data_IF_267768768916
#
_entry.id   IF_267768768916
#
_cell.length_a   1.000
_cell.length_b   1.000
_cell.length_c   1.000
_cell.angle_alpha   90.00
_cell.angle_beta   90.00
_cell.angle_gamma   90.00
#
_symmetry.space_group_name_H-M   'P 1'
#
loop_
_entity.id
_entity.type
_entity.pdbx_description
1 polymer ?
#
# COMPACT_ATOMS: atom_id res chain seq x y z
N UNK A 1 -2.84 9.88 8.12
CA UNK A 1 -3.45 10.00 6.94
C UNK A 1 -5.10 11.08 6.36
N UNK A 2 -4.60 11.96 5.54
CA UNK A 2 -5.67 13.10 5.12
C UNK A 2 -5.60 13.23 3.60
N UNK A 3 -7.15 13.25 3.30
CA UNK A 3 -7.39 13.30 1.56
C UNK A 3 -7.35 14.91 1.45
N UNK A 4 -6.10 14.75 0.31
CA UNK A 4 -5.83 15.92 -0.04
C UNK A 4 -6.99 16.28 -1.96
N UNK A 5 -7.37 15.16 -2.33
CA UNK A 5 -8.04 15.40 -3.15
C UNK A 5 -8.99 14.14 -3.68
N UNK A 6 -10.47 14.62 -3.62
CA UNK A 6 -11.22 13.66 -4.10
C UNK A 6 -11.87 13.55 -5.11
N UNK A 7 -11.76 12.71 -6.26
CA UNK A 7 -13.13 12.72 -7.33
C UNK A 7 -13.90 11.55 -7.51
N UNK A 8 -14.51 11.66 -8.69
CA UNK A 8 -15.23 10.05 -8.75
C UNK A 8 -14.94 8.94 -8.60
N UNK A 9 -13.42 8.54 -9.41
CA UNK A 9 -12.79 7.30 -9.23
C UNK A 9 -11.46 7.17 -8.61
N UNK A 10 -11.14 8.08 -7.65
CA UNK A 10 -9.77 8.61 -7.57
C UNK A 10 -9.80 9.35 -6.43
N UNK A 11 -8.99 8.94 -5.24
CA UNK A 11 -8.75 9.54 -3.90
C UNK A 11 -7.06 9.91 -3.80
N UNK A 12 -6.46 11.10 -3.88
CA UNK A 12 -5.07 11.41 -3.97
C UNK A 12 -5.09 11.78 -2.36
N UNK A 13 -3.87 11.06 -1.11
CA UNK A 13 -3.92 11.25 0.28
C UNK A 13 -2.79 11.43 0.18
N UNK A 14 -2.27 11.70 1.83
CA UNK A 14 -1.06 12.11 2.03
C UNK A 14 -0.70 11.59 3.35
N UNK A 15 0.00 10.46 3.13
CA UNK A 15 0.43 9.53 4.31
C UNK A 15 1.87 9.83 5.00
N UNK A 16 1.92 9.52 6.09
CA UNK A 16 3.33 9.67 6.76
C UNK A 16 3.90 8.17 6.22
N UNK A 17 5.03 8.37 6.70
CA UNK A 17 5.88 6.85 6.27
C UNK A 17 5.62 5.80 7.03
N UNK A 18 5.60 5.87 8.62
CA UNK A 18 4.73 5.24 9.33
C UNK A 18 3.40 4.31 8.93
N UNK A 19 2.43 5.48 8.40
CA UNK A 19 1.02 4.52 8.11
C UNK A 19 1.52 4.27 6.56
N UNK A 20 2.46 4.25 5.76
CA UNK A 20 2.53 3.63 4.11
C UNK A 20 3.03 2.43 4.88
N UNK A 21 4.29 2.07 6.00
CA UNK A 21 4.56 1.16 6.38
C UNK A 21 3.52 0.40 7.07
N UNK A 22 2.64 0.65 7.61
CA UNK A 22 1.23 0.39 8.25
C UNK A 22 0.43 -0.51 7.59
N UNK A 23 0.35 -0.12 6.43
CA UNK A 23 -0.70 -0.13 4.94
C UNK A 23 0.53 -2.02 4.32
N UNK A 24 1.82 -1.33 3.69
CA UNK A 24 2.33 -2.33 3.47
C UNK A 24 2.49 -3.68 4.17
N UNK A 25 2.18 -3.49 5.37
CA UNK A 25 2.54 -4.71 6.56
C UNK A 25 1.50 -5.18 6.26
N UNK A 26 0.29 -5.12 6.37
CA UNK A 26 -1.26 -5.38 6.67
C UNK A 26 -1.29 -5.98 5.44
N UNK A 27 -1.09 -5.75 4.22
CA UNK A 27 -1.36 -6.14 2.66
C UNK A 27 -0.46 -7.20 2.91
N UNK A 28 0.73 -7.20 3.46
CA UNK A 28 2.04 -8.28 3.43
C UNK A 28 1.02 -9.70 4.14
N UNK A 29 0.51 -9.38 5.05
CA UNK A 29 -0.11 -10.45 6.06
C UNK A 29 -1.52 -11.03 5.10
N UNK A 30 -2.38 -9.73 4.82
CA UNK A 30 -3.57 -10.68 3.79
C UNK A 30 -3.41 -11.54 2.55
N UNK A 31 -1.82 -10.92 1.83
CA UNK A 31 -1.86 -11.57 0.93
C UNK A 31 -0.65 -13.08 1.24
N UNK A 32 -0.94 -13.54 2.46
CA UNK A 32 -0.40 -14.38 3.01
C UNK A 32 -1.33 -15.92 3.72
N UNK A 33 -2.17 -15.12 4.35
CA UNK A 33 -3.20 -15.54 5.44
C UNK A 33 -4.24 -16.06 4.90
N UNK A 34 -4.81 -15.72 3.31
CA UNK A 34 -5.89 -15.57 2.70
C UNK A 34 -5.53 -16.45 1.82
N UNK A 35 -6.63 -17.25 1.63
CA UNK A 35 -6.45 -18.77 0.16
C UNK A 35 -6.90 -17.82 -0.99
N UNK A 36 -6.40 -17.95 -2.20
CA UNK A 36 -6.47 -17.00 -3.35
C UNK A 36 -7.99 -17.27 -3.97
N UNK A 37 -8.50 -18.25 -3.99
CA UNK A 37 -10.45 -18.48 -4.50
C UNK A 37 -11.19 -17.64 -3.37
N UNK A 38 -10.62 -17.15 -1.80
CA UNK A 38 -11.28 -16.28 -0.78
C UNK A 38 -10.84 -14.82 -1.55
N UNK A 39 -9.67 -14.44 -2.01
CA UNK A 39 -9.03 -13.32 -1.91
C UNK A 39 -9.86 -12.22 -2.46
N UNK A 40 -10.62 -12.54 -3.71
CA UNK A 40 -11.24 -11.52 -4.33
C UNK A 40 -12.83 -10.94 -3.79
N UNK A 41 -13.70 -12.27 -3.29
CA UNK A 41 -14.71 -11.55 -2.31
C UNK A 41 -13.95 -11.15 -0.59
N UNK A 42 -13.32 -11.27 -0.14
CA UNK A 42 -12.89 -11.32 0.81
C UNK A 42 -12.19 -9.15 1.32
N UNK A 43 -11.35 -8.93 -0.26
CA UNK A 43 -10.48 -7.76 -0.77
C UNK A 43 -10.81 -6.98 -1.57
N UNK A 44 -11.90 -7.61 -2.70
CA UNK A 44 -12.61 -7.03 -3.61
C UNK A 44 -11.37 -6.96 -4.94
N UNK A 45 -10.22 -7.42 -4.96
CA UNK A 45 -9.42 -7.31 -6.12
C UNK A 45 -9.20 -8.35 -5.86
N UNK A 46 -7.76 -8.95 -7.03
CA UNK A 46 -7.53 -10.32 -7.11
C UNK A 46 -5.93 -10.33 -6.17
N UNK A 47 -5.39 -11.61 -5.79
CA UNK A 47 -4.32 -11.74 -4.80
C UNK A 47 -2.97 -11.06 -6.16
N UNK A 48 -2.99 -11.48 -7.19
CA UNK A 48 -1.81 -10.29 -7.71
C UNK A 48 -2.21 -9.12 -8.00
N UNK A 49 -3.10 -8.25 -8.03
CA UNK A 49 -3.42 -6.89 -8.14
C UNK A 49 -2.93 -6.60 -6.66
N UNK A 50 -3.47 -7.10 -5.62
CA UNK A 50 -2.72 -6.75 -4.37
C UNK A 50 -1.30 -6.96 -4.19
N UNK A 51 -0.16 -8.05 -4.57
CA UNK A 51 1.03 -8.26 -4.89
C UNK A 51 1.40 -6.89 -5.44
N UNK A 52 0.67 -6.56 -6.21
CA UNK A 52 1.24 -5.22 -7.56
C UNK A 52 1.24 -4.19 -6.70
N UNK A 53 0.32 -4.38 -5.54
CA UNK A 53 0.27 -2.97 -4.76
C UNK A 53 1.00 -3.08 -4.02
N UNK A 54 1.68 -3.81 -2.98
CA UNK A 54 2.45 -4.38 -1.93
C UNK A 54 3.70 -3.65 -2.58
N UNK A 55 4.01 -4.47 -3.89
CA UNK A 55 5.38 -3.86 -4.24
C UNK A 55 5.70 -2.33 -4.44
N UNK A 56 4.63 -2.07 -4.80
CA UNK A 56 3.85 -0.19 -4.44
C UNK A 56 4.65 0.55 -3.71
N UNK A 57 3.78 -0.27 -2.48
CA UNK A 57 4.28 0.13 -1.50
C UNK A 57 5.50 0.14 -0.74
N UNK A 58 5.93 -0.72 -1.63
CA UNK A 58 7.38 -0.95 -1.00
C UNK A 58 8.57 -0.02 -1.46
N UNK A 59 8.44 0.00 -2.77
CA UNK A 59 9.07 0.85 -3.50
C UNK A 59 9.01 2.91 -3.18
N UNK A 60 7.90 2.34 -2.76
CA UNK A 60 7.78 4.27 -1.94
C UNK A 60 8.62 4.51 -0.68
N UNK A 61 8.32 3.48 0.33
CA UNK A 61 8.84 3.29 1.66
C UNK A 61 10.63 3.32 1.21
N UNK A 62 11.12 2.67 0.45
CA UNK A 62 12.67 2.78 -0.06
C UNK A 62 13.19 4.14 -0.47
N UNK A 63 12.05 4.61 -1.30
CA UNK A 63 12.18 5.96 -1.90
C UNK A 63 11.92 7.34 -1.20
N UNK A 64 11.55 6.80 -0.03
CA UNK A 64 11.28 7.96 1.36
C UNK A 64 12.79 7.70 2.00
N UNK A 65 13.72 6.26 2.26
CA UNK A 65 14.74 6.14 3.41
C UNK A 65 15.73 6.92 2.57
N UNK A 66 16.12 7.17 0.81
CA UNK A 66 17.01 7.58 0.19
C UNK A 66 16.99 9.11 0.35
N UNK A 67 15.62 9.69 0.55
CA UNK A 67 15.36 10.89 0.76
C UNK A 67 16.32 11.34 2.19
N UNK A 68 15.75 10.51 3.09
CA UNK A 68 16.25 11.02 4.33
C UNK A 68 17.78 10.91 4.75
N UNK A 69 18.30 10.05 3.84
CA UNK A 69 19.82 9.99 3.88
C UNK A 69 20.02 10.76 3.17
N UNK A 70 19.76 11.49 1.73
CA UNK A 70 20.57 12.60 1.04
C UNK A 70 20.37 13.88 1.68
N UNK A 71 19.25 13.77 2.88
CA UNK A 71 19.18 15.33 3.69
C UNK A 71 19.70 15.41 5.21
N UNK A 72 20.80 14.35 5.05
CA UNK A 72 21.71 14.08 7.28
C UNK A 72 22.45 14.32 6.74
#
# INVERSE_FOLDING_TARGET
MDAIQVTKNRVDLSLSQEEIFVLRNGLSIVCIEIEEWEFETRLGNYLEEAKILLDSLTSVLEKMKEIKEDTA
#
